data_IF_037623646850
#
_entry.id   IF_037623646850
#
_cell.length_a   1.000
_cell.length_b   1.000
_cell.length_c   1.000
_cell.angle_alpha   90.00
_cell.angle_beta   90.00
_cell.angle_gamma   90.00
#
_symmetry.space_group_name_H-M   'P 1'
#
loop_
_entity.id
_entity.type
_entity.pdbx_description
1 polymer ?
#
# COMPACT_ATOMS: atom_id res chain seq x y z
N UNK A 1 -40.53 21.32 84.43
CA UNK A 1 -41.02 20.12 83.82
C UNK A 1 -40.45 19.86 82.78
N UNK A 2 -40.34 18.19 82.33
CA UNK A 2 -38.93 17.93 81.40
C UNK A 2 -39.42 18.66 80.21
N UNK A 3 -38.47 18.43 78.93
CA UNK A 3 -37.93 16.81 78.53
C UNK A 3 -36.61 17.01 77.90
N UNK A 4 -35.62 15.69 78.21
CA UNK A 4 -34.19 15.44 77.44
C UNK A 4 -33.84 16.01 76.15
N UNK A 5 -32.34 16.10 75.99
CA UNK A 5 -31.84 15.35 74.49
C UNK A 5 -31.61 14.00 74.20
N UNK A 6 -32.28 14.27 73.28
CA UNK A 6 -32.10 12.94 72.39
C UNK A 6 -31.57 12.50 70.99
N UNK A 7 -29.95 12.66 71.51
CA UNK A 7 -29.20 12.13 70.08
C UNK A 7 -29.33 10.55 69.89
N UNK A 8 -29.73 10.12 68.67
CA UNK A 8 -29.12 9.35 68.28
C UNK A 8 -30.10 9.06 66.74
N UNK A 9 -29.47 9.03 65.38
CA UNK A 9 -29.76 8.11 64.20
C UNK A 9 -31.08 8.53 63.69
N UNK A 10 -31.15 8.85 62.47
CA UNK A 10 -32.06 8.69 61.12
C UNK A 10 -31.47 9.32 60.25
N UNK A 11 -30.18 8.82 59.24
CA UNK A 11 -30.49 8.32 58.23
C UNK A 11 -30.53 9.04 57.20
N UNK A 12 -30.36 8.76 55.95
CA UNK A 12 -30.90 9.76 54.32
C UNK A 12 -30.27 11.16 54.25
N UNK A 13 -28.71 11.12 54.31
CA UNK A 13 -27.81 11.70 52.99
C UNK A 13 -26.81 11.16 52.32
N UNK A 14 -27.75 10.23 51.58
CA UNK A 14 -27.04 9.18 50.34
C UNK A 14 -27.94 9.43 48.88
N UNK A 15 -28.00 10.64 48.52
CA UNK A 15 -27.48 11.18 47.56
C UNK A 15 -26.53 11.70 46.21
N UNK A 16 -26.29 10.84 46.12
CA UNK A 16 -24.34 11.22 45.07
C UNK A 16 -24.60 12.31 44.38
N UNK A 17 -24.14 12.93 44.44
CA UNK A 17 -23.61 14.28 43.27
C UNK A 17 -22.95 13.25 41.80
N UNK A 18 -24.24 13.02 40.44
CA UNK A 18 -23.53 12.50 39.53
C UNK A 18 -23.78 13.86 38.31
N UNK A 19 -22.65 14.37 38.28
CA UNK A 19 -22.79 15.13 36.62
C UNK A 19 -21.50 15.40 36.46
N UNK A 20 -21.26 14.77 35.35
CA UNK A 20 -20.30 15.15 34.06
C UNK A 20 -19.18 14.46 34.60
N UNK A 21 -18.52 13.50 33.78
CA UNK A 21 -17.77 12.99 33.16
C UNK A 21 -17.97 11.85 32.04
N UNK A 22 -18.65 11.95 31.42
CA UNK A 22 -19.39 11.28 29.89
C UNK A 22 -18.07 11.65 29.11
N UNK A 23 -16.83 11.23 29.40
CA UNK A 23 -15.60 11.02 28.63
C UNK A 23 -16.16 10.27 26.89
N UNK A 24 -16.69 10.75 26.19
CA UNK A 24 -16.99 10.50 24.90
C UNK A 24 -15.60 10.07 24.40
N UNK A 25 -15.18 8.99 24.71
CA UNK A 25 -14.25 8.57 24.09
C UNK A 25 -14.85 7.71 22.71
N UNK A 26 -14.85 8.87 21.27
CA UNK A 26 -14.76 7.91 20.43
C UNK A 26 -13.67 7.19 20.29
N UNK A 27 -14.89 5.77 20.30
CA UNK A 27 -14.34 4.34 19.73
C UNK A 27 -13.87 5.38 18.45
N UNK A 28 -12.94 4.94 18.08
CA UNK A 28 -12.00 5.07 16.68
C UNK A 28 -13.22 3.56 16.02
N UNK A 29 -13.75 3.92 14.99
CA UNK A 29 -14.22 3.06 13.98
C UNK A 29 -13.57 2.27 13.55
N UNK A 30 -13.59 1.05 13.88
CA UNK A 30 -12.68 0.12 12.84
C UNK A 30 -13.20 0.16 11.68
N UNK A 31 -12.44 0.97 11.05
CA UNK A 31 -12.60 0.57 9.41
C UNK A 31 -12.14 -0.77 9.26
N UNK A 32 -13.47 -0.78 9.21
CA UNK A 32 -13.52 -2.86 8.50
C UNK A 32 -12.89 -2.88 6.78
N UNK A 33 -11.80 -3.30 6.93
CA UNK A 33 -11.73 -3.15 5.09
C UNK A 33 -12.55 -4.38 4.89
N UNK A 34 -13.72 -3.96 3.90
CA UNK A 34 -14.73 -4.96 3.14
C UNK A 34 -13.70 -6.07 3.11
N UNK A 35 -14.17 -7.26 3.98
CA UNK A 35 -13.87 -8.46 3.65
C UNK A 35 -14.96 -9.06 2.08
N UNK A 36 -14.30 -8.86 0.62
CA UNK A 36 -14.88 -9.40 -0.17
C UNK A 36 -15.46 -7.95 -1.38
N UNK A 37 -14.62 -7.31 -1.01
CA UNK A 37 -13.84 -6.60 -3.24
C UNK A 37 -13.72 -7.55 -3.56
N UNK A 38 -14.46 -7.87 -4.05
CA UNK A 38 -14.23 -9.09 -5.69
C UNK A 38 -12.67 -8.43 -6.36
N UNK A 39 -10.91 -9.14 -6.04
CA UNK A 39 -10.50 -8.33 -6.16
C UNK A 39 -9.90 -8.83 -7.53
N UNK A 40 -9.20 -8.01 -8.66
CA UNK A 40 -9.58 -8.53 -10.05
C UNK A 40 -8.27 -7.51 -10.22
N UNK A 41 -7.04 -8.25 -10.63
CA UNK A 41 -5.75 -7.40 -11.11
C UNK A 41 -5.64 -6.97 -12.53
N UNK A 42 -6.55 -8.01 -12.91
CA UNK A 42 -6.80 -7.73 -14.76
C UNK A 42 -7.19 -6.19 -15.15
N UNK A 43 -8.18 -6.17 -14.35
CA UNK A 43 -8.76 -4.82 -14.39
C UNK A 43 -8.41 -3.46 -14.07
N UNK A 44 -7.50 -3.60 -13.11
CA UNK A 44 -6.43 -2.71 -12.54
C UNK A 44 -5.38 -2.47 -13.88
N UNK A 45 -4.58 -3.75 -13.87
CA UNK A 45 -3.10 -3.53 -15.09
C UNK A 45 -4.02 -3.01 -16.80
N UNK A 46 -5.15 -3.66 -16.55
CA UNK A 46 -5.50 -3.37 -18.02
C UNK A 46 -6.16 -1.68 -18.28
N UNK A 47 -5.08 -0.86 -18.48
CA UNK A 47 -5.12 0.82 -18.85
C UNK A 47 -3.85 1.08 -19.06
N UNK A 48 -4.32 2.12 -20.42
CA UNK A 48 -3.11 2.67 -21.20
C UNK A 48 -2.69 3.73 -20.32
N UNK A 49 -3.05 3.90 -19.38
CA UNK A 49 -2.55 5.41 -18.11
C UNK A 49 -1.02 4.19 -17.47
N UNK A 50 -0.30 4.89 -17.05
CA UNK A 50 1.06 4.84 -15.63
C UNK A 50 0.48 4.41 -14.89
N UNK A 51 0.68 4.00 -14.22
CA UNK A 51 0.70 3.40 -12.88
C UNK A 51 1.92 3.25 -11.93
N UNK A 52 2.21 4.56 -11.24
CA UNK A 52 3.11 5.50 -10.78
C UNK A 52 2.86 4.44 -9.17
N UNK A 53 4.35 3.89 -8.79
CA UNK A 53 4.40 3.68 -7.62
C UNK A 53 4.66 4.97 -6.63
N UNK A 54 4.21 5.18 -6.09
CA UNK A 54 3.67 6.20 -4.64
C UNK A 54 3.81 6.25 -3.67
N UNK A 55 3.96 4.96 -3.28
CA UNK A 55 4.57 4.75 -1.97
C UNK A 55 5.38 2.77 -1.98
N UNK A 56 6.76 3.07 -1.21
CA UNK A 56 6.58 1.27 -1.31
C UNK A 56 7.68 1.22 0.50
N UNK A 57 7.75 -0.60 0.89
CA UNK A 57 8.32 -0.47 2.05
C UNK A 57 9.58 -0.93 1.66
N UNK A 58 9.89 -1.29 0.30
CA UNK A 58 11.41 -1.57 0.29
C UNK A 58 12.37 -0.40 0.16
N UNK A 59 13.66 -0.01 0.44
CA UNK A 59 14.05 1.15 0.18
C UNK A 59 14.30 1.67 -1.54
N UNK A 60 14.40 2.71 -1.60
CA UNK A 60 14.45 3.24 -2.66
C UNK A 60 15.95 3.95 -3.06
N UNK A 61 16.78 2.99 -2.42
CA UNK A 61 18.56 3.58 -2.30
C UNK A 61 19.01 2.46 -2.14
N UNK A 62 20.07 3.04 -2.97
CA UNK A 62 20.94 1.71 -3.28
C UNK A 62 22.31 2.02 -3.05
N UNK A 63 23.46 1.72 -2.71
CA UNK A 63 24.86 1.87 -2.55
C UNK A 63 25.95 1.36 -3.71
N UNK A 64 26.52 2.36 -4.61
CA UNK A 64 27.47 1.60 -5.46
C UNK A 64 28.71 2.25 -4.61
N UNK A 65 29.81 1.19 -4.68
CA UNK A 65 31.15 1.25 -3.79
C UNK A 65 32.30 1.08 -5.21
N UNK A 66 32.56 2.08 -5.71
CA UNK A 66 33.85 2.37 -6.58
C UNK A 66 35.08 2.47 -5.52
N UNK A 67 36.12 2.77 -6.34
CA UNK A 67 37.28 2.25 -5.54
C UNK A 67 38.17 3.48 -4.93
N UNK A 68 37.61 4.48 -5.06
CA UNK A 68 37.30 5.14 -3.94
C UNK A 68 36.17 6.56 -3.84
N UNK A 69 34.88 5.80 -4.09
CA UNK A 69 34.17 6.71 -3.93
C UNK A 69 32.31 5.83 -3.61
N UNK A 70 31.84 6.55 -2.29
CA UNK A 70 30.48 5.80 -1.88
C UNK A 70 29.39 6.33 -2.46
N UNK A 71 28.90 6.14 -3.56
CA UNK A 71 27.73 6.51 -4.30
C UNK A 71 26.20 6.24 -3.66
N UNK A 72 25.23 6.81 -3.45
CA UNK A 72 24.70 6.57 -3.18
C UNK A 72 23.38 6.64 -4.07
N UNK A 73 22.63 6.13 -4.59
CA UNK A 73 22.16 6.40 -5.75
C UNK A 73 20.57 6.12 -5.23
N UNK A 74 19.43 6.75 -5.70
CA UNK A 74 18.18 7.25 -5.52
C UNK A 74 17.22 6.71 -6.65
N UNK A 75 16.35 5.74 -6.89
CA UNK A 75 15.13 5.22 -7.52
C UNK A 75 14.05 6.36 -7.34
N UNK A 76 13.50 6.81 -8.52
CA UNK A 76 13.07 7.63 -9.03
C UNK A 76 11.91 7.92 -9.37
N UNK A 77 10.56 8.12 -9.81
CA UNK A 77 9.47 8.29 -10.85
C UNK A 77 9.28 7.19 -11.52
N UNK A 78 9.23 5.78 -10.23
CA UNK A 78 8.83 4.16 -11.00
C UNK A 78 7.45 4.04 -11.53
N UNK A 79 7.10 3.53 -12.68
CA UNK A 79 5.93 3.13 -13.22
C UNK A 79 5.61 2.10 -13.90
N UNK A 80 5.07 1.49 -14.24
CA UNK A 80 4.16 0.72 -14.89
C UNK A 80 3.55 1.14 -16.15
N UNK A 81 3.88 1.31 -17.23
CA UNK A 81 3.66 0.87 -18.24
C UNK A 81 3.22 -0.09 -19.19
N UNK A 82 1.91 -0.49 -19.47
CA UNK A 82 1.30 -1.65 -20.54
C UNK A 82 1.93 -1.28 -21.97
N UNK A 83 2.27 -2.99 -21.98
CA UNK A 83 2.60 -2.86 -23.55
C UNK A 83 1.17 -3.57 -24.05
N UNK A 84 1.27 -5.07 -23.53
CA UNK A 84 -0.42 -5.82 -23.56
C UNK A 84 -0.48 -6.32 -22.78
N UNK A 85 -2.04 -6.65 -22.65
CA UNK A 85 -2.55 -7.65 -21.42
C UNK A 85 -3.33 -8.71 -22.09
N UNK A 86 -3.57 -9.95 -21.76
CA UNK A 86 -4.50 -10.69 -22.38
C UNK A 86 -4.97 -11.25 -20.22
N UNK A 87 -5.84 -12.41 -21.21
CA UNK A 87 -6.44 -12.90 -19.84
C UNK A 87 -5.76 -13.84 -18.65
N UNK A 88 -4.46 -14.52 -19.17
CA UNK A 88 -3.53 -15.09 -18.89
C UNK A 88 -1.87 -14.01 -18.43
N UNK A 89 -1.73 -13.31 -19.40
CA UNK A 89 -0.35 -12.64 -19.22
C UNK A 89 -0.68 -10.95 -19.20
N UNK A 90 0.57 -9.98 -18.76
CA UNK A 90 0.51 -8.65 -18.66
C UNK A 90 2.04 -8.56 -19.05
N UNK A 91 1.94 -8.12 -20.39
CA UNK A 91 3.29 -7.72 -20.64
C UNK A 91 3.60 -6.02 -20.57
N UNK A 92 4.44 -5.14 -19.75
CA UNK A 92 4.37 -3.87 -19.19
C UNK A 92 6.49 -3.56 -19.35
N UNK A 93 6.51 -2.35 -19.31
CA UNK A 93 7.72 -1.73 -18.85
C UNK A 93 7.90 -1.61 -17.57
N UNK A 94 8.46 -1.30 -16.91
CA UNK A 94 8.99 -0.95 -15.44
C UNK A 94 9.67 0.20 -15.61
N UNK A 95 9.26 1.53 -15.72
CA UNK A 95 10.37 2.91 -16.41
C UNK A 95 10.71 3.28 -14.83
N UNK A 96 11.45 3.80 -14.48
CA UNK A 96 12.42 4.88 -13.70
C UNK A 96 13.41 5.66 -13.68
N UNK A 97 13.59 6.54 -12.89
CA UNK A 97 14.71 7.38 -12.82
C UNK A 97 15.79 7.13 -11.74
N UNK A 98 16.95 6.93 -12.13
CA UNK A 98 18.38 6.37 -11.46
C UNK A 98 19.16 7.58 -12.23
N UNK A 99 19.46 8.33 -11.07
CA UNK A 99 20.55 9.42 -11.36
C UNK A 99 20.26 10.53 -12.55
N UNK A 100 19.00 10.66 -12.77
CA UNK A 100 18.41 11.45 -13.42
C UNK A 100 18.10 10.78 -14.98
N UNK A 101 18.77 9.66 -15.47
CA UNK A 101 18.76 8.89 -16.49
C UNK A 101 17.41 8.12 -15.94
N UNK A 102 16.99 7.55 -17.40
CA UNK A 102 15.54 6.67 -17.14
C UNK A 102 16.06 5.18 -17.90
N UNK A 103 15.94 4.13 -16.81
CA UNK A 103 15.89 3.33 -17.05
C UNK A 103 14.68 2.11 -17.07
N UNK A 104 14.51 1.16 -18.44
CA UNK A 104 13.62 0.50 -18.59
C UNK A 104 13.43 -0.86 -18.51
N UNK A 105 12.77 -1.80 -17.53
CA UNK A 105 12.99 -3.01 -18.05
C UNK A 105 11.89 -4.05 -18.19
N UNK A 106 11.64 -4.57 -19.55
CA UNK A 106 11.31 -5.43 -20.02
C UNK A 106 10.25 -6.52 -19.00
N UNK A 107 8.98 -6.44 -18.34
CA UNK A 107 8.86 -7.60 -17.28
C UNK A 107 7.44 -8.28 -18.24
N UNK A 108 7.38 -9.47 -18.31
CA UNK A 108 6.16 -10.22 -18.11
C UNK A 108 5.47 -10.64 -17.14
N UNK A 109 4.09 -10.15 -16.27
CA UNK A 109 3.50 -10.84 -15.58
C UNK A 109 2.80 -11.78 -16.02
N UNK A 110 2.45 -13.43 -15.36
CA UNK A 110 1.50 -14.34 -15.98
C UNK A 110 0.41 -14.29 -14.64
N UNK A 111 -0.74 -14.32 -15.00
CA UNK A 111 -2.14 -14.52 -13.76
C UNK A 111 -1.83 -15.71 -13.28
N UNK A 112 -2.33 -15.70 -11.70
CA UNK A 112 -1.97 -17.09 -11.10
C UNK A 112 -3.72 -17.12 -11.08
N UNK A 113 -4.01 -18.43 -12.00
CA UNK A 113 -5.24 -18.68 -11.69
C UNK A 113 -5.78 -19.37 -10.37
N UNK A 114 -7.36 -18.49 -10.64
CA UNK A 114 -8.07 -18.88 -9.57
C UNK A 114 -9.51 -19.62 -9.59
N UNK A 115 -10.05 -21.08 -9.59
CA UNK A 115 -11.10 -21.60 -10.25
C UNK A 115 -12.19 -20.87 -10.35
N UNK A 116 -12.10 -19.80 -9.01
CA UNK A 116 -13.69 -19.72 -8.95
C UNK A 116 -13.79 -17.78 -8.98
N UNK A 117 -12.88 -17.00 -8.60
CA UNK A 117 -12.52 -16.18 -9.05
C UNK A 117 -11.83 -14.92 -10.00
N UNK A 118 -11.73 -14.31 -9.98
CA UNK A 118 -10.75 -13.46 -10.78
C UNK A 118 -9.55 -13.57 -10.23
N UNK A 119 -7.95 -13.81 -11.08
CA UNK A 119 -6.66 -13.50 -10.10
C UNK A 119 -7.20 -12.26 -9.67
N UNK A 120 -6.59 -12.36 -8.66
CA UNK A 120 -5.74 -11.33 -8.10
C UNK A 120 -4.61 -11.20 -7.78
N UNK A 121 -3.08 -12.55 -8.25
CA UNK A 121 -2.57 -12.47 -8.42
C UNK A 121 -1.75 -12.27 -9.99
N UNK A 122 -0.10 -12.05 -9.77
CA UNK A 122 0.81 -12.64 -11.20
C UNK A 122 2.37 -12.97 -10.77
N UNK A 123 2.87 -14.01 -11.53
CA UNK A 123 4.07 -13.94 -11.29
C UNK A 123 4.69 -13.17 -11.72
N UNK A 124 5.79 -13.02 -12.20
CA UNK A 124 6.69 -11.81 -12.57
C UNK A 124 7.95 -12.11 -13.17
N UNK A 125 8.18 -12.07 -14.31
CA UNK A 125 9.58 -12.53 -15.04
C UNK A 125 10.27 -10.91 -15.77
N UNK A 126 11.62 -10.90 -15.24
CA UNK A 126 12.49 -10.04 -15.97
C UNK A 126 12.60 -10.96 -17.38
N UNK A 127 12.33 -10.02 -18.41
CA UNK A 127 12.71 -10.68 -19.75
C UNK A 127 14.13 -9.61 -20.79
N UNK A 128 14.72 -8.92 -19.67
CA UNK A 128 16.03 -8.68 -20.03
C UNK A 128 17.61 -9.79 -19.63
N UNK A 129 16.72 -10.58 -18.39
CA UNK A 129 17.75 -11.34 -17.89
C UNK A 129 17.57 -12.76 -18.96
N UNK A 130 18.59 -14.01 -18.80
CA UNK A 130 18.23 -15.17 -19.62
C UNK A 130 17.78 -16.14 -18.70
N UNK A 131 17.45 -15.67 -17.58
CA UNK A 131 16.57 -16.34 -16.74
C UNK A 131 15.07 -16.99 -17.05
N UNK A 132 14.67 -17.86 -16.82
CA UNK A 132 13.33 -18.78 -17.21
C UNK A 132 12.34 -18.43 -16.12
N UNK A 133 12.92 -18.21 -15.01
CA UNK A 133 11.85 -18.13 -13.62
C UNK A 133 11.30 -16.80 -13.36
N UNK A 134 10.07 -16.75 -12.48
CA UNK A 134 9.85 -15.94 -12.06
C UNK A 134 10.48 -15.47 -11.04
N UNK A 135 10.98 -14.26 -10.56
CA UNK A 135 11.91 -13.41 -9.32
C UNK A 135 10.52 -13.55 -8.42
N UNK A 136 9.51 -12.78 -8.44
CA UNK A 136 8.48 -12.02 -7.74
C UNK A 136 7.37 -12.20 -8.17
N UNK A 137 6.15 -12.77 -6.82
CA UNK A 137 4.75 -13.05 -6.84
C UNK A 137 3.91 -11.18 -7.07
N UNK A 138 2.96 -10.50 -7.58
CA UNK A 138 2.53 -9.85 -7.11
C UNK A 138 1.34 -9.52 -6.87
N UNK A 139 0.78 -9.38 -5.45
CA UNK A 139 -0.82 -10.22 -5.14
C UNK A 139 -1.76 -8.57 -5.00
N UNK A 140 -2.84 -8.60 -5.61
CA UNK A 140 -3.33 -7.45 -5.31
C UNK A 140 -4.55 -7.51 -4.04
N UNK A 141 -3.88 -6.93 -3.13
CA UNK A 141 -4.71 -6.74 -1.57
C UNK A 141 -6.16 -5.38 -1.63
N UNK A 142 -5.65 -4.40 -1.94
CA UNK A 142 -6.76 -3.36 -2.30
C UNK A 142 -6.86 -2.53 -3.81
N UNK A 143 -7.75 -2.33 -3.72
CA UNK A 143 -7.75 -1.24 -5.10
C UNK A 143 -9.46 -0.28 -4.35
N UNK A 144 -8.80 0.96 -5.08
CA UNK A 144 -9.90 1.91 -5.33
C UNK A 144 -9.48 2.99 -5.88
N UNK A 145 -10.84 3.83 -6.96
CA UNK A 145 -10.41 4.84 -7.10
C UNK A 145 -9.04 5.32 -7.73
N UNK A 146 -9.05 4.17 -8.25
CA UNK A 146 -7.51 4.60 -8.92
C UNK A 146 -6.33 4.31 -8.15
N UNK A 147 -6.40 3.91 -7.09
CA UNK A 147 -4.91 3.26 -5.95
C UNK A 147 -4.96 1.89 -5.92
N UNK A 148 -4.14 1.30 -5.73
CA UNK A 148 -4.12 -0.34 -5.66
C UNK A 148 -2.79 -0.21 -4.92
N UNK A 149 -2.92 -1.52 -4.01
CA UNK A 149 -2.26 -1.62 -3.09
C UNK A 149 -1.54 -3.81 -3.11
N UNK A 150 -0.73 -3.58 -3.60
CA UNK A 150 0.08 -5.01 -4.18
C UNK A 150 1.09 -5.58 -2.77
N UNK A 151 0.63 -6.67 -2.58
CA UNK A 151 1.99 -7.22 -1.84
C UNK A 151 3.30 -7.97 -2.74
N UNK A 152 4.46 -7.70 -2.48
CA UNK A 152 5.38 -8.51 -3.64
C UNK A 152 5.70 -9.32 -2.43
N UNK A 153 6.05 -10.60 -3.13
CA UNK A 153 6.45 -11.79 -2.21
C UNK A 153 6.97 -12.27 -3.71
N UNK A 154 8.91 -12.12 -3.00
CA UNK A 154 10.20 -13.29 -3.37
C UNK A 154 9.89 -14.23 -3.74
N UNK A 155 10.39 -14.78 -4.77
CA UNK A 155 10.29 -16.15 -5.35
C UNK A 155 11.64 -17.54 -5.64
N UNK A 156 12.67 -16.42 -5.84
CA UNK A 156 14.15 -16.90 -5.79
C UNK A 156 15.12 -16.93 -4.60
N UNK A 157 14.83 -15.66 -3.70
CA UNK A 157 15.87 -15.44 -3.01
C UNK A 157 14.65 -15.31 -1.16
N UNK A 158 15.36 -16.14 -0.45
CA UNK A 158 14.76 -15.85 0.61
C UNK A 158 14.40 -14.15 1.65
N UNK A 159 13.81 -13.62 0.67
CA UNK A 159 13.64 -12.32 0.84
C UNK A 159 12.23 -11.77 1.47
N UNK A 160 11.82 -10.99 2.06
CA UNK A 160 11.06 -10.42 3.42
C UNK A 160 10.05 -9.92 2.26
N UNK A 161 8.55 -9.73 2.37
CA UNK A 161 7.66 -9.34 1.66
C UNK A 161 7.66 -7.90 2.04
N UNK A 162 7.43 -7.80 0.48
CA UNK A 162 6.99 -5.58 0.38
C UNK A 162 5.76 -5.63 -0.26
N UNK A 163 6.00 -4.20 -0.31
CA UNK A 163 4.18 -3.38 -0.07
C UNK A 163 4.36 -2.33 -0.96
N UNK A 164 3.83 -2.20 -1.66
CA UNK A 164 3.27 -1.07 -3.12
C UNK A 164 2.10 -0.76 -3.01
N UNK A 165 2.34 1.27 -3.26
CA UNK A 165 0.81 1.23 -3.71
C UNK A 165 1.23 2.28 -4.96
N UNK A 166 0.23 1.77 -5.97
CA UNK A 166 0.15 2.29 -7.26
C UNK A 166 -0.93 3.38 -7.33
N UNK A 167 -0.68 4.27 -7.94
CA UNK A 167 -1.65 5.46 -8.50
C UNK A 167 -1.69 5.26 -9.81
N UNK A 168 -2.94 5.09 -10.16
CA UNK A 168 -3.13 5.45 -12.02
C UNK A 168 -3.24 6.81 -11.71
N UNK A 169 -2.51 7.29 -12.91
CA UNK A 169 -2.56 9.07 -13.35
C UNK A 169 -4.18 8.91 -13.41
N UNK A 170 -4.43 10.14 -13.05
CA UNK A 170 -5.50 10.95 -13.46
C UNK A 170 -5.40 12.25 -13.93
N UNK A 171 -6.09 12.72 -14.75
CA UNK A 171 -6.18 14.00 -15.52
C UNK A 171 -6.21 15.22 -14.07
N UNK A 172 -5.88 15.36 -13.07
CA UNK A 172 -6.36 16.10 -11.88
C UNK A 172 -4.74 16.01 -11.19
N UNK A 173 -4.31 14.88 -10.39
CA UNK A 173 -2.96 15.24 -9.87
C UNK A 173 -2.32 13.30 -9.78
N UNK A 174 -1.57 13.10 -9.50
CA UNK A 174 -1.20 11.71 -8.63
C UNK A 174 -1.18 12.43 -7.43
N UNK A 175 -2.19 11.67 -6.69
CA UNK A 175 -2.27 11.95 -5.17
C UNK A 175 -2.94 10.22 -4.76
N UNK A 176 -2.34 9.83 -3.90
CA UNK A 176 -3.60 8.97 -2.84
C UNK A 176 -5.16 9.34 -2.53
N UNK A 177 -5.91 8.54 -2.55
CA UNK A 177 -7.46 8.95 -1.49
C UNK A 177 -6.58 8.89 -0.34
N UNK A 178 -7.34 9.53 0.65
CA UNK A 178 -7.30 9.24 2.00
C UNK A 178 -7.16 8.03 2.74
N UNK A 179 -8.76 7.23 2.54
CA UNK A 179 -8.37 5.68 2.47
C UNK A 179 -7.39 5.26 1.97
N UNK A 180 -6.98 4.87 0.94
CA UNK A 180 -5.63 4.14 0.30
C UNK A 180 -4.77 4.53 1.17
N UNK A 181 -4.19 5.65 1.81
CA UNK A 181 -2.97 5.91 2.51
C UNK A 181 -3.48 5.06 3.92
N UNK A 182 -4.57 5.10 4.56
CA UNK A 182 -4.91 4.36 5.82
C UNK A 182 -4.98 2.47 5.71
N UNK A 183 -5.22 2.36 4.37
CA UNK A 183 -5.33 0.75 4.33
C UNK A 183 -3.31 0.52 3.63
N UNK A 184 -3.06 0.93 3.15
CA UNK A 184 -1.42 0.97 3.08
C UNK A 184 -0.87 1.00 4.48
N UNK A 185 -1.22 1.72 5.25
CA UNK A 185 -0.34 1.59 6.52
C UNK A 185 -0.88 0.49 7.55
N UNK A 186 -2.13 0.17 7.35
CA UNK A 186 -2.46 -1.06 8.22
C UNK A 186 -1.97 -2.14 7.37
N UNK A 187 -2.11 -2.33 6.20
CA UNK A 187 -1.51 -3.78 5.30
C UNK A 187 -0.08 -3.63 5.65
N UNK A 188 0.85 -2.42 5.17
CA UNK A 188 2.38 -2.29 4.95
C UNK A 188 2.60 -1.91 6.34
N UNK A 189 3.22 -3.21 7.00
CA UNK A 189 3.53 -2.55 8.72
C UNK A 189 5.20 -2.51 8.56
N UNK A 190 5.63 -1.76 7.70
CA UNK A 190 7.12 -1.64 7.64
C UNK A 190 7.40 0.15 7.37
N UNK A 191 8.43 0.35 7.38
CA UNK A 191 9.61 1.53 6.91
C UNK A 191 8.27 2.30 5.54
N UNK A 192 8.19 3.28 4.93
CA UNK A 192 8.07 3.87 3.56
C UNK A 192 8.64 4.58 3.00
N UNK A 193 9.02 4.50 1.98
CA UNK A 193 9.58 5.33 0.97
C UNK A 193 8.92 5.99 -0.09
N UNK A 194 8.70 6.96 -0.65
CA UNK A 194 8.52 7.41 -1.69
C UNK A 194 8.98 8.22 -2.64
N UNK A 195 9.36 6.75 -3.61
CA UNK A 195 9.44 7.19 -5.16
C UNK A 195 9.04 8.26 -6.23
N UNK A 196 8.08 8.64 -5.73
CA UNK A 196 7.02 9.72 -6.37
C UNK A 196 7.46 11.15 -6.11
N UNK A 197 7.97 11.58 -6.90
CA UNK A 197 8.08 13.00 -6.27
C UNK A 197 7.62 13.79 -7.60
N UNK A 198 6.71 15.30 -7.26
CA UNK A 198 5.78 15.91 -7.79
C UNK A 198 6.36 16.27 -9.56
N UNK A 199 7.95 16.36 -9.37
CA UNK A 199 8.77 16.69 -10.53
C UNK A 199 8.27 15.32 -11.62
N UNK A 200 7.90 13.88 -11.40
CA UNK A 200 7.48 13.01 -12.24
C UNK A 200 6.40 13.05 -13.12
N UNK A 201 5.60 14.11 -12.96
CA UNK A 201 4.77 14.34 -14.13
C UNK A 201 5.19 14.71 -15.21
N UNK A 202 6.32 15.60 -15.65
CA UNK A 202 6.92 15.86 -16.63
C UNK A 202 7.71 14.87 -17.45
N UNK A 203 7.77 13.69 -17.06
CA UNK A 203 8.33 12.35 -17.77
C UNK A 203 6.96 11.90 -18.53
#
# INVERSE_FOLDING_TARGET
MTVLPSSIALALLSFLLQSYMCAKGKAAARLEIPKSQHLDIVKVLNTSRRLWVYKRTQTNTFTINETYVQLEIEETCIFNKKINISSTDYYFWQKMSVVGETVELPLLGKFVENETEPPNAMDVWDLSENDSSPFQRMTLNYTERGCSIFILTPLQEDGEEECEMYIRNSNRSISPPHRCNEVFKRICKASVYEPYKPSCKAE
#
